data_IF_407897961674
#
_entry.id   IF_407897961674
#
_cell.length_a   1.000
_cell.length_b   1.000
_cell.length_c   1.000
_cell.angle_alpha   90.00
_cell.angle_beta   90.00
_cell.angle_gamma   90.00
#
_symmetry.space_group_name_H-M   'P 1'
#
loop_
_entity.id
_entity.type
_entity.pdbx_description
1 polymer ?
#
# COMPACT_ATOMS: atom_id res chain seq x y z
N UNK A 1 -15.44 30.05 -4.76
CA UNK A 1 -16.60 29.63 -5.56
C UNK A 1 -16.52 28.45 -6.01
N UNK A 2 -17.15 27.98 -4.78
CA UNK A 2 -17.86 26.16 -4.50
C UNK A 2 -18.74 25.40 -5.68
N UNK A 3 -18.04 24.52 -6.54
CA UNK A 3 -18.21 24.00 -7.34
C UNK A 3 -19.82 22.88 -6.63
N UNK A 4 -21.23 23.64 -6.57
CA UNK A 4 -22.13 22.65 -6.11
C UNK A 4 -22.27 21.75 -7.28
N UNK A 5 -22.22 20.51 -7.14
CA UNK A 5 -22.73 19.40 -7.56
C UNK A 5 -24.11 19.42 -8.01
N UNK A 6 -24.75 19.88 -8.83
CA UNK A 6 -26.23 19.76 -8.81
C UNK A 6 -26.45 18.31 -9.44
N UNK A 7 -27.18 17.29 -8.52
CA UNK A 7 -28.03 16.05 -8.95
C UNK A 7 -28.97 16.90 -9.91
N UNK A 8 -28.47 15.88 -11.20
CA UNK A 8 -29.21 15.78 -12.45
C UNK A 8 -30.20 14.43 -11.94
N UNK A 9 -31.32 14.57 -11.77
CA UNK A 9 -32.20 13.67 -11.76
C UNK A 9 -32.15 12.99 -12.77
N UNK A 10 -32.05 13.24 -13.81
CA UNK A 10 -32.38 12.43 -15.38
C UNK A 10 -31.37 11.70 -16.02
N UNK A 11 -30.24 11.52 -15.20
CA UNK A 11 -29.17 10.58 -15.59
C UNK A 11 -29.18 8.97 -14.90
N UNK A 12 -28.67 8.05 -16.07
CA UNK A 12 -28.62 6.85 -15.39
C UNK A 12 -27.35 6.73 -14.60
N UNK A 13 -28.10 6.46 -13.18
CA UNK A 13 -27.30 6.27 -11.98
C UNK A 13 -26.04 6.47 -11.81
N UNK A 14 -25.62 7.38 -11.61
CA UNK A 14 -24.03 7.39 -11.43
C UNK A 14 -23.60 6.35 -9.90
N UNK A 15 -24.46 5.37 -9.90
CA UNK A 15 -24.15 4.31 -9.15
C UNK A 15 -23.64 3.71 -10.01
N UNK A 16 -22.06 3.39 -9.90
CA UNK A 16 -21.22 2.04 -10.15
C UNK A 16 -22.29 0.87 -9.99
N UNK A 17 -22.69 0.47 -10.19
CA UNK A 17 -23.53 -0.84 -9.62
C UNK A 17 -22.72 -1.97 -9.04
N UNK A 18 -21.18 -2.10 -10.20
CA UNK A 18 -20.23 -2.69 -9.16
C UNK A 18 -19.33 -2.27 -8.13
N UNK A 19 -19.76 -0.96 -7.60
CA UNK A 19 -18.64 -0.49 -6.75
C UNK A 19 -19.16 -0.95 -5.26
N UNK A 20 -18.75 -1.81 -4.35
CA UNK A 20 -19.65 -2.02 -2.97
C UNK A 20 -19.93 -0.99 -2.36
N UNK A 21 -20.77 -0.64 -1.21
CA UNK A 21 -21.32 0.63 -1.03
C UNK A 21 -20.33 1.74 -0.24
N UNK A 22 -20.12 2.69 -0.31
CA UNK A 22 -19.23 3.42 0.12
C UNK A 22 -18.84 3.22 1.37
N UNK A 23 -19.70 2.92 2.28
CA UNK A 23 -19.22 2.74 3.80
C UNK A 23 -18.72 1.14 3.83
N UNK A 24 -18.84 0.66 3.10
CA UNK A 24 -18.26 -0.98 2.89
C UNK A 24 -16.63 -0.84 2.48
N UNK A 25 -16.41 -0.76 1.70
CA UNK A 25 -15.47 0.14 1.18
C UNK A 25 -14.21 1.07 2.23
N UNK A 26 -15.13 1.58 3.05
CA UNK A 26 -14.32 2.46 3.99
C UNK A 26 -13.76 2.02 5.15
N UNK A 27 -15.03 1.15 5.47
CA UNK A 27 -14.62 0.08 6.81
C UNK A 27 -13.58 -0.92 6.38
N UNK A 28 -13.55 -1.58 4.85
CA UNK A 28 -12.56 -2.54 4.92
C UNK A 28 -10.84 -2.03 4.76
N UNK A 29 -11.42 -0.86 3.89
CA UNK A 29 -9.80 -0.19 3.89
C UNK A 29 -9.07 0.35 5.52
N UNK A 30 -10.10 0.37 6.29
CA UNK A 30 -9.50 0.87 7.66
C UNK A 30 -9.26 -0.45 8.66
N UNK A 31 -10.02 -1.46 8.52
CA UNK A 31 -9.17 -2.59 8.82
C UNK A 31 -7.60 -3.02 8.10
N UNK A 32 -7.74 -3.09 6.81
CA UNK A 32 -7.31 -3.31 6.06
C UNK A 32 -5.37 -2.67 6.38
N UNK A 33 -5.86 -0.96 6.71
CA UNK A 33 -4.75 0.11 7.33
C UNK A 33 -4.13 -0.21 8.62
N UNK A 34 -5.04 -0.97 9.51
CA UNK A 34 -5.13 -1.33 10.98
C UNK A 34 -4.04 -2.15 11.08
N UNK A 35 -4.68 -3.22 10.06
CA UNK A 35 -3.68 -4.91 9.91
C UNK A 35 -2.19 -4.25 10.02
N UNK A 36 -2.21 -3.76 8.55
CA UNK A 36 -0.97 -3.37 7.98
C UNK A 36 -0.12 -2.92 8.96
N UNK A 37 -0.57 -2.10 9.81
CA UNK A 37 0.66 -1.16 10.93
C UNK A 37 0.73 -2.05 12.07
N UNK A 38 -0.04 -3.04 12.15
CA UNK A 38 -0.01 -3.83 13.21
C UNK A 38 1.48 -5.08 13.06
N UNK A 39 0.93 -5.26 11.31
CA UNK A 39 2.10 -6.38 10.65
C UNK A 39 3.98 -5.82 10.90
N UNK A 40 3.35 -4.15 10.70
CA UNK A 40 4.72 -3.41 11.13
C UNK A 40 5.42 -3.37 12.24
N UNK A 41 4.54 -3.55 13.21
CA UNK A 41 5.06 -3.13 14.71
C UNK A 41 5.43 -4.70 14.98
N UNK A 42 4.53 -5.57 14.67
CA UNK A 42 5.06 -7.09 15.17
C UNK A 42 6.80 -7.19 14.66
N UNK A 43 6.82 -6.58 13.08
CA UNK A 43 8.43 -7.05 12.44
C UNK A 43 9.17 -6.54 13.27
N UNK A 44 9.20 -5.21 13.41
CA UNK A 44 9.44 -4.05 14.31
C UNK A 44 10.42 -4.49 15.85
N UNK A 45 9.02 -5.24 16.81
CA UNK A 45 9.56 -6.18 18.32
C UNK A 45 10.80 -7.08 17.55
N UNK A 46 10.23 -7.71 16.75
CA UNK A 46 10.76 -8.62 16.93
C UNK A 46 12.60 -8.64 15.78
N UNK A 47 12.64 -7.77 15.49
CA UNK A 47 13.69 -7.31 14.67
C UNK A 47 14.65 -6.34 16.21
N UNK A 48 13.79 -5.59 17.34
CA UNK A 48 14.42 -5.46 18.61
C UNK A 48 14.69 -6.15 19.26
N UNK A 49 14.05 -7.08 19.29
CA UNK A 49 14.57 -8.14 20.35
C UNK A 49 16.31 -8.97 19.63
N UNK A 50 15.82 -9.01 18.50
CA UNK A 50 17.71 -9.50 17.62
C UNK A 50 18.65 -8.79 17.37
N UNK A 51 18.43 -7.35 16.89
CA UNK A 51 19.13 -6.17 16.66
C UNK A 51 20.62 -7.09 17.66
N UNK A 52 21.16 -6.86 18.70
CA UNK A 52 22.11 -6.55 19.39
C UNK A 52 22.59 -8.18 18.72
N UNK A 53 22.15 -9.00 18.70
CA UNK A 53 23.07 -9.80 17.52
C UNK A 53 23.33 -9.96 16.20
N UNK A 54 22.93 -9.06 15.63
CA UNK A 54 23.51 -9.06 13.82
C UNK A 54 24.50 -8.62 13.59
N UNK A 55 25.09 -9.63 12.79
CA UNK A 55 26.78 -10.01 12.60
C UNK A 55 27.20 -8.73 11.41
N UNK A 56 25.94 -8.46 10.48
CA UNK A 56 25.96 -7.84 9.23
C UNK A 56 26.03 -6.05 9.47
N UNK A 57 26.52 -5.55 9.14
CA UNK A 57 26.86 -4.07 9.24
C UNK A 57 25.66 -4.03 8.46
N UNK A 58 25.58 -4.15 7.31
CA UNK A 58 24.38 -4.17 5.90
C UNK A 58 22.91 -4.27 6.75
N UNK A 59 22.48 -5.28 7.64
CA UNK A 59 21.58 -5.49 8.09
C UNK A 59 21.19 -4.64 9.45
N UNK A 60 22.14 -4.21 10.30
CA UNK A 60 21.90 -3.28 11.28
C UNK A 60 21.28 -1.37 10.90
N UNK A 61 22.14 -1.59 9.22
CA UNK A 61 21.41 -0.46 9.05
C UNK A 61 19.76 -0.52 8.33
N UNK A 62 19.65 -1.55 7.96
CA UNK A 62 18.15 -1.99 7.27
C UNK A 62 16.94 -1.83 8.35
N UNK A 63 17.92 -2.50 9.29
CA UNK A 63 16.49 -2.42 11.11
C UNK A 63 16.59 -1.01 11.34
N UNK A 64 17.54 -0.15 11.47
CA UNK A 64 17.46 0.88 12.03
C UNK A 64 16.53 1.73 10.95
N UNK A 65 17.10 1.65 9.24
CA UNK A 65 15.82 2.05 8.51
C UNK A 65 14.31 1.77 8.84
N UNK A 66 14.19 0.48 9.22
CA UNK A 66 13.20 -0.31 9.38
C UNK A 66 12.15 0.16 10.29
N UNK A 67 12.78 0.88 11.42
CA UNK A 67 12.23 1.49 12.55
C UNK A 67 12.12 2.93 12.45
N UNK A 68 12.76 3.44 11.39
CA UNK A 68 12.52 5.19 11.44
C UNK A 68 10.85 4.70 10.11
N UNK A 69 10.91 3.78 9.50
CA UNK A 69 10.23 3.61 8.34
C UNK A 69 8.71 3.82 9.05
N UNK A 70 8.99 2.75 9.91
CA UNK A 70 7.83 2.64 11.24
C UNK A 70 7.29 3.51 11.83
N UNK A 71 8.59 4.74 11.93
CA UNK A 71 7.28 5.86 13.12
C UNK A 71 7.18 6.43 11.64
N UNK A 72 7.15 6.79 10.61
CA UNK A 72 6.81 7.54 9.20
C UNK A 72 4.80 6.59 9.11
N UNK A 73 5.01 5.43 8.91
CA UNK A 73 3.90 4.64 9.02
C UNK A 73 3.17 4.91 10.10
N UNK A 74 3.36 5.50 10.99
CA UNK A 74 2.11 5.71 11.88
C UNK A 74 1.48 7.07 11.20
N UNK A 75 2.66 7.86 10.78
CA UNK A 75 2.05 9.41 10.57
C UNK A 75 0.97 9.26 9.18
N UNK A 76 1.65 8.10 8.10
CA UNK A 76 0.52 8.12 6.95
C UNK A 76 -0.73 7.25 7.13
N UNK A 77 -0.37 6.46 7.59
CA UNK A 77 -1.93 5.68 8.70
C UNK A 77 -2.63 6.82 9.35
N UNK A 78 -2.63 8.06 10.12
CA UNK A 78 -3.12 8.84 10.60
C UNK A 78 -3.77 9.66 9.54
N UNK A 79 -3.02 10.00 7.94
CA UNK A 79 -3.69 10.92 7.18
C UNK A 79 -4.38 9.80 6.31
N UNK A 80 -4.42 8.63 6.10
CA UNK A 80 -5.00 7.39 5.52
C UNK A 80 -6.51 7.50 6.04
N UNK A 81 -6.44 6.99 7.87
CA UNK A 81 -7.77 7.61 8.55
C UNK A 81 -8.43 8.69 8.69
N UNK A 82 -7.50 9.99 8.51
CA UNK A 82 -8.54 11.02 8.31
C UNK A 82 -9.25 10.98 6.79
N UNK A 83 -8.86 10.74 6.20
CA UNK A 83 -9.79 10.44 5.03
C UNK A 83 -10.79 9.38 4.64
N UNK A 84 -10.25 8.42 5.46
CA UNK A 84 -11.29 7.14 5.27
C UNK A 84 -12.69 7.42 6.19
N UNK A 85 -12.39 7.89 7.40
CA UNK A 85 -13.36 8.83 8.29
C UNK A 85 -13.77 10.28 7.89
N UNK A 86 -13.28 10.98 7.02
CA UNK A 86 -14.06 11.94 6.28
C UNK A 86 -15.12 11.14 5.47
N UNK A 87 -14.54 10.14 4.95
CA UNK A 87 -15.56 9.17 3.49
C UNK A 87 -16.42 8.86 4.12
N UNK A 88 -16.29 8.14 5.22
CA UNK A 88 -17.25 7.69 6.11
C UNK A 88 -18.81 8.88 6.68
N UNK A 89 -18.48 10.04 7.03
CA UNK A 89 -18.76 10.90 7.97
C UNK A 89 -20.17 11.86 6.84
N UNK A 90 -19.20 11.91 5.81
CA UNK A 90 -19.72 12.93 4.87
C UNK A 90 -20.54 12.32 3.48
N UNK A 91 -19.74 11.03 3.49
CA UNK A 91 -20.35 10.34 2.44
C UNK A 91 -20.05 10.54 1.00
N UNK A 92 -18.69 11.56 0.88
CA UNK A 92 -18.47 11.97 -0.25
C UNK A 92 -17.01 12.00 -0.06
N UNK A 93 -16.30 11.66 -0.95
CA UNK A 93 -14.58 11.19 -0.95
C UNK A 93 -14.07 12.44 -1.48
N UNK A 94 -13.29 12.87 -1.20
CA UNK A 94 -12.33 14.03 -2.31
C UNK A 94 -11.13 13.44 -2.94
N UNK A 95 -11.58 13.05 -4.53
CA UNK A 95 -10.51 12.10 -5.02
C UNK A 95 -9.23 12.57 -5.35
N UNK A 96 -9.00 14.18 -4.93
CA UNK A 96 -8.16 14.38 -4.92
C UNK A 96 -6.69 13.94 -3.51
N UNK A 97 -7.60 14.21 -2.64
CA UNK A 97 -7.15 13.92 -0.96
C UNK A 97 -6.66 12.22 -1.21
N UNK A 98 -7.80 11.51 -1.47
CA UNK A 98 -7.71 10.18 -1.47
C UNK A 98 -6.56 9.52 -2.50
N UNK A 99 -6.25 10.45 -3.63
CA UNK A 99 -5.46 9.68 -4.49
C UNK A 99 -3.92 9.95 -3.85
N UNK A 100 -3.89 11.36 -3.47
CA UNK A 100 -2.65 11.74 -2.49
C UNK A 100 -1.87 10.97 -1.25
N UNK A 101 -3.18 11.20 -0.27
CA UNK A 101 -3.00 9.83 0.52
C UNK A 101 -2.87 8.49 0.31
N UNK A 102 -2.78 7.62 -0.90
CA UNK A 102 -2.68 6.30 -0.88
C UNK A 102 -1.38 6.29 -1.70
N UNK A 103 -1.04 7.61 -2.76
CA UNK A 103 0.17 7.74 -3.36
C UNK A 103 1.49 7.71 -1.94
N UNK A 104 1.01 8.94 -1.21
CA UNK A 104 2.08 8.73 -0.19
C UNK A 104 2.20 7.64 0.70
N UNK A 105 1.41 6.97 1.02
CA UNK A 105 1.00 5.49 1.50
C UNK A 105 2.04 4.83 0.64
N UNK A 106 2.07 4.76 -0.35
CA UNK A 106 2.68 4.03 -1.45
C UNK A 106 4.52 4.35 -1.60
N UNK A 107 4.36 5.56 -1.18
CA UNK A 107 5.60 5.93 -1.35
C UNK A 107 7.17 5.98 -0.11
N UNK A 108 6.06 6.44 1.13
CA UNK A 108 6.43 6.77 2.44
C UNK A 108 6.33 5.15 3.09
N UNK A 109 5.74 3.86 3.11
CA UNK A 109 5.48 2.91 3.72
C UNK A 109 6.07 1.67 2.96
N UNK A 110 5.03 1.32 2.03
CA UNK A 110 4.65 0.28 1.09
C UNK A 110 5.79 -0.12 -0.20
N UNK A 111 6.52 1.32 -0.39
CA UNK A 111 8.02 0.84 -1.37
C UNK A 111 9.42 0.84 -0.19
N UNK A 112 9.40 1.09 0.88
CA UNK A 112 10.72 1.26 1.40
C UNK A 112 10.61 -0.05 2.73
N UNK A 113 9.54 0.13 3.41
CA UNK A 113 9.72 -1.39 4.12
C UNK A 113 9.93 -2.77 3.77
N UNK A 114 8.99 -3.30 2.72
CA UNK A 114 9.57 -4.45 2.13
C UNK A 114 10.71 -4.27 1.37
N UNK A 115 11.08 -3.57 1.00
CA UNK A 115 12.47 -3.49 0.44
C UNK A 115 13.78 -3.55 1.15
N UNK A 116 13.89 -3.11 2.53
CA UNK A 116 13.97 -3.00 3.66
C UNK A 116 14.62 -4.14 4.33
N UNK A 117 13.32 -4.84 4.74
CA UNK A 117 12.78 -6.29 4.79
C UNK A 117 13.59 -6.97 3.98
N UNK A 118 13.76 -7.24 3.15
CA UNK A 118 14.24 -7.85 2.11
C UNK A 118 15.69 -7.88 1.83
N UNK A 119 16.33 -6.53 2.06
CA UNK A 119 17.53 -6.41 2.25
C UNK A 119 18.24 -7.23 3.74
N UNK A 120 17.48 -6.44 4.98
CA UNK A 120 17.59 -7.42 5.76
C UNK A 120 17.73 -8.90 5.75
N UNK A 121 16.57 -9.54 5.40
CA UNK A 121 16.78 -11.00 4.96
C UNK A 121 17.16 -11.57 4.13
N UNK A 122 18.47 -11.40 3.46
CA UNK A 122 19.21 -11.36 2.42
C UNK A 122 20.21 -11.23 2.88
N UNK A 123 20.81 -10.38 3.82
CA UNK A 123 21.92 -10.42 4.68
C UNK A 123 22.06 -11.17 5.61
N UNK A 124 20.87 -11.15 6.52
CA UNK A 124 20.82 -11.87 7.76
C UNK A 124 19.63 -13.21 7.46
N UNK A 125 19.34 -14.14 7.02
CA UNK A 125 18.44 -15.02 7.02
C UNK A 125 18.18 -15.77 8.40
N UNK A 126 17.57 -15.17 9.31
CA UNK A 126 17.37 -15.54 10.37
C UNK A 126 16.40 -16.30 10.71
N UNK A 127 15.94 -17.63 11.20
CA UNK A 127 14.83 -18.81 11.57
C UNK A 127 13.49 -17.81 12.37
N UNK A 128 14.14 -17.15 13.33
CA UNK A 128 13.61 -16.85 14.49
C UNK A 128 12.90 -15.12 13.96
N UNK A 129 13.54 -15.15 13.08
CA UNK A 129 12.71 -13.81 11.76
C UNK A 129 11.57 -14.16 11.03
N UNK A 130 12.24 -15.58 10.05
CA UNK A 130 11.08 -15.70 9.41
C UNK A 130 9.15 -16.12 9.47
N UNK A 131 9.22 -16.63 10.84
CA UNK A 131 7.75 -16.67 10.75
C UNK A 131 7.18 -15.46 11.17
N UNK A 132 7.64 -14.37 12.09
CA UNK A 132 7.38 -12.94 11.52
C UNK A 132 7.04 -12.27 10.92
N UNK A 133 8.37 -12.12 9.62
CA UNK A 133 8.09 -11.51 8.43
C UNK A 133 7.40 -12.21 7.28
N UNK A 134 6.78 -14.02 7.49
CA UNK A 134 5.86 -14.67 6.76
C UNK A 134 5.28 -13.72 7.06
N UNK A 135 4.29 -13.96 8.18
CA UNK A 135 2.78 -13.47 8.60
C UNK A 135 2.32 -11.80 7.94
N UNK A 136 3.22 -11.18 8.72
CA UNK A 136 3.60 -9.73 8.03
C UNK A 136 3.58 -9.65 6.61
N UNK A 137 4.44 -10.07 6.06
CA UNK A 137 4.54 -10.37 3.91
C UNK A 137 3.20 -10.72 3.43
N UNK A 138 2.05 -11.51 4.59
CA UNK A 138 1.18 -12.07 3.70
C UNK A 138 0.32 -11.16 4.00
N UNK A 139 0.26 -10.35 5.18
CA UNK A 139 -0.58 -9.53 5.63
C UNK A 139 -0.67 -8.07 4.45
N UNK A 140 0.90 -7.76 4.18
CA UNK A 140 0.70 -6.87 3.10
C UNK A 140 0.47 -6.89 2.49
N UNK A 141 0.71 -8.17 1.62
CA UNK A 141 0.04 -8.84 0.66
C UNK A 141 -1.63 -8.57 0.14
N UNK A 142 -2.05 -8.58 1.24
CA UNK A 142 -3.49 -8.75 1.46
C UNK A 142 -3.57 -6.86 1.44
N UNK A 143 -3.09 -5.83 1.93
CA UNK A 143 -3.28 -4.55 2.08
C UNK A 143 -2.93 -4.08 0.76
N UNK A 144 -2.00 -4.29 -0.03
CA UNK A 144 -1.47 -4.17 -0.96
C UNK A 144 -2.64 -4.46 -2.21
N UNK A 145 -3.35 -6.09 -2.15
CA UNK A 145 -4.44 -6.42 -3.31
C UNK A 145 -5.35 -5.40 -2.95
N UNK A 146 -5.56 -4.90 -1.88
CA UNK A 146 -6.87 -4.09 -1.78
C UNK A 146 -6.47 -2.73 -2.45
N UNK A 147 -5.68 -1.99 -2.37
CA UNK A 147 -4.81 -1.02 -2.89
C UNK A 147 -5.06 -1.12 -4.19
N UNK A 148 -5.23 -2.05 -4.89
CA UNK A 148 -5.35 -2.20 -6.21
C UNK A 148 -6.21 -1.68 -6.86
N UNK A 149 -7.80 -2.28 -5.72
CA UNK A 149 -8.99 -2.41 -5.72
C UNK A 149 -9.27 -0.65 -5.89
N UNK A 150 -8.58 -0.10 -4.74
CA UNK A 150 -8.88 1.39 -4.06
C UNK A 150 -8.64 2.47 -5.47
N UNK A 151 -7.21 1.82 -5.96
CA UNK A 151 -6.55 2.51 -7.23
C UNK A 151 -7.73 2.49 -8.74
N UNK A 152 -8.21 1.27 -8.60
CA UNK A 152 -9.28 1.33 -10.08
C UNK A 152 -10.73 1.76 -9.46
N UNK A 153 -11.51 2.04 -8.51
CA UNK A 153 -12.35 2.65 -7.99
C UNK A 153 -12.09 4.69 -7.90
N UNK A 154 -10.52 4.87 -8.02
CA UNK A 154 -10.03 6.17 -7.84
C UNK A 154 -9.85 6.86 -9.14
N UNK A 155 -9.64 5.76 -9.76
CA UNK A 155 -9.30 5.92 -11.60
C UNK A 155 -8.03 6.37 -11.59
N UNK A 156 -7.10 5.83 -10.41
CA UNK A 156 -6.02 6.45 -11.14
C UNK A 156 -5.20 4.88 -11.07
N UNK A 157 -5.70 3.88 -11.53
CA UNK A 157 -4.94 2.46 -11.59
C UNK A 157 -5.01 2.82 -13.38
N UNK A 158 -3.80 2.91 -13.71
CA UNK A 158 -3.23 3.51 -15.42
C UNK A 158 -4.42 2.26 -16.71
N UNK A 159 -4.11 1.17 -16.31
CA UNK A 159 -4.71 0.08 -16.98
C UNK A 159 -5.90 -0.19 -17.04
N UNK A 160 -7.03 0.13 -15.90
CA UNK A 160 -8.11 0.19 -16.51
C UNK A 160 -8.94 1.59 -16.66
N UNK A 161 -8.02 2.67 -17.34
CA UNK A 161 -8.57 4.00 -17.96
C UNK A 161 -9.27 3.78 -18.99
N UNK A 162 -9.00 2.84 -19.98
CA UNK A 162 -10.06 2.36 -21.33
C UNK A 162 -11.23 2.35 -20.83
N UNK A 163 -11.22 1.55 -19.58
CA UNK A 163 -12.88 0.93 -19.06
C UNK A 163 -13.58 2.28 -19.04
N UNK A 164 -13.11 3.58 -18.79
CA UNK A 164 -14.24 4.37 -17.68
C UNK A 164 -15.44 4.73 -18.76
N UNK A 165 -16.35 4.87 -17.96
CA UNK A 165 -17.72 4.58 -19.02
C UNK A 165 -18.41 5.98 -19.28
N UNK A 166 -17.25 7.32 -18.93
CA UNK A 166 -18.01 8.51 -18.71
C UNK A 166 -17.38 8.60 -20.24
N UNK A 167 -16.75 8.14 -20.96
CA UNK A 167 -15.95 8.74 -22.22
C UNK A 167 -16.34 7.32 -23.04
N UNK A 168 -16.20 7.38 -24.46
CA UNK A 168 -15.99 6.71 -25.69
C UNK A 168 -14.65 6.21 -25.09
N UNK A 169 -14.60 4.84 -25.83
CA UNK A 169 -13.59 3.69 -25.95
C UNK A 169 -12.17 4.23 -26.75
N UNK A 170 -13.09 4.90 -27.89
CA UNK A 170 -11.41 5.64 -28.76
C UNK A 170 -10.71 6.87 -27.69
N UNK A 171 -11.89 7.73 -26.94
CA UNK A 171 -11.15 8.63 -26.68
C UNK A 171 -10.41 8.52 -25.24
N UNK A 172 -10.94 7.14 -24.47
CA UNK A 172 -10.90 6.90 -23.02
C UNK A 172 -8.81 6.14 -23.69
N UNK A 173 -9.08 5.49 -25.14
CA UNK A 173 -7.73 5.16 -26.03
C UNK A 173 -6.61 6.59 -25.44
N UNK A 174 -7.13 7.00 -26.48
CA UNK A 174 -6.13 8.69 -26.54
C UNK A 174 -6.09 9.09 -25.27
N UNK A 175 -6.70 9.08 -24.40
CA UNK A 175 -6.19 10.36 -23.19
C UNK A 175 -5.48 8.77 -22.23
N UNK A 176 -5.13 7.91 -22.35
CA UNK A 176 -4.15 6.76 -22.31
C UNK A 176 -3.04 6.85 -22.18
N UNK A 177 -2.94 7.71 -24.01
CA UNK A 177 -1.56 8.06 -24.51
C UNK A 177 -1.20 8.84 -24.76
N UNK A 178 -2.05 10.02 -23.90
CA UNK A 178 -2.08 11.60 -24.36
C UNK A 178 -0.92 11.59 -22.65
N UNK A 179 0.26 12.08 -23.19
CA UNK A 179 1.55 12.33 -22.21
C UNK A 179 1.36 13.89 -21.08
N UNK A 180 0.48 13.64 -20.41
CA UNK A 180 0.43 14.51 -19.18
C UNK A 180 1.30 14.29 -18.13
N UNK A 181 1.49 15.34 -17.10
CA UNK A 181 2.26 14.99 -15.65
C UNK A 181 1.99 14.81 -14.61
N UNK A 182 0.39 14.55 -14.99
CA UNK A 182 -0.70 14.02 -14.15
C UNK A 182 -0.89 12.23 -14.61
N UNK A 183 -0.48 11.77 -15.75
CA UNK A 183 -0.46 10.74 -16.46
C UNK A 183 0.79 10.28 -16.12
N UNK A 184 2.36 10.61 -15.98
CA UNK A 184 3.33 9.98 -15.90
C UNK A 184 3.08 9.62 -14.61
N UNK A 185 3.12 10.57 -13.37
CA UNK A 185 2.84 10.53 -11.89
C UNK A 185 1.57 8.93 -11.71
N UNK A 186 1.04 9.19 -12.43
CA UNK A 186 -0.05 7.52 -11.95
C UNK A 186 0.68 6.32 -12.96
N UNK A 187 1.26 6.67 -13.81
CA UNK A 187 1.72 5.23 -14.27
C UNK A 187 3.17 5.38 -13.79
N UNK A 188 3.75 6.24 -12.58
CA UNK A 188 5.02 5.92 -11.92
C UNK A 188 4.53 5.39 -10.39
N UNK A 189 3.50 5.58 -9.90
CA UNK A 189 2.50 4.89 -9.03
C UNK A 189 2.29 3.59 -8.99
N UNK A 190 1.75 3.54 -10.21
CA UNK A 190 0.85 2.19 -10.16
C UNK A 190 2.28 1.20 -10.27
N UNK A 191 3.46 1.42 -11.22
CA UNK A 191 5.02 0.49 -11.28
C UNK A 191 5.15 -0.01 -9.95
N UNK A 192 5.24 1.71 -9.04
CA UNK A 192 5.55 1.50 -7.67
C UNK A 192 4.99 0.47 -6.90
N UNK A 193 3.78 0.15 -6.81
CA UNK A 193 2.75 -0.40 -6.57
C UNK A 193 2.46 -1.96 -7.22
N UNK A 194 3.26 -2.57 -7.85
CA UNK A 194 3.47 -3.83 -8.64
C UNK A 194 4.80 -4.25 -8.47
N UNK A 195 5.78 -3.24 -8.37
CA UNK A 195 7.23 -3.90 -7.33
C UNK A 195 7.12 -3.99 -6.35
N UNK A 196 5.94 -3.40 -5.31
CA UNK A 196 6.14 -3.53 -3.89
C UNK A 196 5.40 -4.80 -3.62
N UNK A 197 4.10 -4.95 -4.71
CA UNK A 197 3.92 -6.20 -4.65
C UNK A 197 4.57 -7.82 -5.02
N UNK A 198 5.53 -7.23 -5.63
CA UNK A 198 6.60 -8.14 -6.69
C UNK A 198 7.69 -8.55 -5.15
N UNK A 199 8.45 -7.49 -4.43
CA UNK A 199 9.02 -7.48 -3.23
C UNK A 199 7.99 -8.14 -1.84
N UNK A 200 6.88 -8.02 -2.22
CA UNK A 200 6.20 -8.92 -0.88
C UNK A 200 6.42 -10.40 -1.20
N UNK A 201 6.36 -10.84 -2.21
CA UNK A 201 6.04 -12.47 -2.62
C UNK A 201 7.43 -12.68 -2.85
N UNK A 202 8.07 -11.97 -2.91
CA UNK A 202 9.70 -12.61 -2.69
C UNK A 202 10.01 -12.96 -1.19
N UNK A 203 9.69 -11.90 -0.29
CA UNK A 203 9.80 -11.75 1.31
C UNK A 203 9.17 -12.80 1.61
N UNK A 204 8.24 -13.25 1.03
CA UNK A 204 7.11 -14.68 1.19
C UNK A 204 7.92 -15.91 1.10
N UNK A 205 8.57 -15.76 -0.58
CA UNK A 205 9.28 -17.52 -0.97
C UNK A 205 10.70 -17.50 0.24
N UNK A 206 10.93 -16.17 0.25
CA UNK A 206 12.72 -15.89 0.82
C UNK A 206 12.44 -16.47 2.75
N UNK A 207 11.24 -16.19 2.99
CA UNK A 207 10.67 -16.49 4.68
C UNK A 207 10.17 -18.10 4.63
N UNK A 208 9.45 -17.98 3.84
CA UNK A 208 8.92 -19.71 3.97
C UNK A 208 10.24 -21.09 3.30
N UNK A 209 11.58 -20.66 2.53
CA UNK A 209 12.11 -21.36 2.99
C UNK A 209 13.41 -21.44 4.16
N UNK A 210 12.67 -21.01 5.35
CA UNK A 210 13.61 -20.73 6.43
C UNK A 210 15.08 -20.74 6.27
N UNK A 211 14.63 -19.11 7.53
CA UNK A 211 16.58 -18.94 7.17
C UNK A 211 17.41 -19.70 7.88
N UNK A 212 18.55 -20.06 8.13
CA UNK A 212 19.79 -20.13 8.70
C UNK A 212 19.30 -20.18 9.91
N UNK A 213 20.47 -21.24 10.77
CA UNK A 213 19.84 -21.24 11.88
C UNK A 213 20.81 -20.01 13.21
N UNK A 214 20.39 -19.44 14.57
CA UNK A 214 21.46 -18.98 15.01
C UNK A 214 22.67 -20.30 15.10
N UNK A 215 24.03 -19.88 14.93
CA UNK A 215 25.07 -20.35 15.78
C UNK A 215 24.69 -19.21 17.35
N UNK A 216 24.19 -19.56 18.65
CA UNK A 216 24.62 -18.97 19.69
C UNK A 216 25.72 -18.95 19.86
N UNK A 217 26.79 -18.23 19.86
CA UNK A 217 27.89 -17.56 20.11
C UNK A 217 28.41 -18.06 21.44
N UNK A 218 29.66 -19.15 21.58
CA UNK A 218 29.59 -19.65 22.78
C UNK A 218 31.07 -18.57 23.74
#
# INVERSE_FOLDING_TARGET
MGIRIILDDDKPAENLEWAPPLRVISIVTLLAATLDLLADFLVCNRIAEFLPNFQSQKAIYAAYGYFFFAGVSVIVYIFEMIDVCQSLKYEVENVYTARLAKSLVLALEEVPMPTLLNILFTNEPRLSLANPVFFSSWIKLVALTWGIIKFCKLRFFWPCLPCNPKHDRRENIRRMFTFTAYRCAMILVNICHFYCIYIVIRNIMASANGGRPIKANE
#
